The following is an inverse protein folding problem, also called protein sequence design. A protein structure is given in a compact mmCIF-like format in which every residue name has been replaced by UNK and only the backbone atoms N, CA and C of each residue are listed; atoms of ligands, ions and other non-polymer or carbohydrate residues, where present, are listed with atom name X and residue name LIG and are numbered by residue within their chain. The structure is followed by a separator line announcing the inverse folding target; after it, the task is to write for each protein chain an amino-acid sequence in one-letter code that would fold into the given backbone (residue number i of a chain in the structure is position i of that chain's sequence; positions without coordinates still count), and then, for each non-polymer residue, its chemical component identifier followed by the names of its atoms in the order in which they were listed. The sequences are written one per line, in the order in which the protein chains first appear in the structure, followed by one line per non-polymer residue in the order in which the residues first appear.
data_IF_651674590503
#
_entry.id   IF_651674590503
#
_cell.length_a   1.000
_cell.length_b   1.000
_cell.length_c   1.000
_cell.angle_alpha   90.00
_cell.angle_beta   90.00
_cell.angle_gamma   90.00
#
_symmetry.space_group_name_H-M   'P 1'
#
loop_
_entity.id
_entity.type
_entity.pdbx_description
1 polymer ?
#
# COMPACT_ATOMS: atom_id res chain seq x y z
N UNK A 1 14.86 -4.43 -15.98
CA UNK A 1 15.01 -5.39 -15.09
C UNK A 1 16.01 -6.08 -14.78
N UNK A 2 16.80 -6.53 -14.01
CA UNK A 2 17.90 -7.52 -13.64
C UNK A 2 17.53 -8.50 -12.42
N UNK A 3 17.46 -9.71 -12.89
CA UNK A 3 16.89 -10.93 -11.96
C UNK A 3 18.43 -11.74 -11.84
N UNK A 4 18.68 -12.13 -10.91
CA UNK A 4 20.05 -12.28 -9.92
C UNK A 4 19.67 -13.63 -9.63
N UNK A 5 20.73 -14.71 -9.98
CA UNK A 5 20.65 -15.87 -9.04
C UNK A 5 22.03 -16.44 -9.10
N UNK A 6 22.12 -17.41 -8.16
CA UNK A 6 23.69 -18.03 -8.12
C UNK A 6 23.16 -19.61 -8.42
N UNK A 7 21.76 -19.71 -9.26
CA UNK A 7 22.29 -20.99 -10.15
C UNK A 7 22.54 -21.86 -10.93
N UNK A 8 22.53 -22.79 -11.46
CA UNK A 8 23.39 -23.34 -12.69
C UNK A 8 22.57 -24.15 -12.90
N UNK A 9 21.46 -25.12 -12.49
CA UNK A 9 20.33 -25.69 -13.40
C UNK A 9 19.89 -25.33 -14.16
N UNK A 10 19.93 -26.17 -15.26
CA UNK A 10 19.12 -25.03 -16.66
C UNK A 10 17.34 -25.01 -16.65
N UNK A 11 17.04 -26.22 -16.07
CA UNK A 11 15.28 -25.98 -15.76
C UNK A 11 15.29 -24.92 -14.78
N UNK A 12 16.20 -24.55 -13.41
CA UNK A 12 15.48 -23.10 -12.91
C UNK A 12 16.01 -21.76 -13.65
N UNK A 13 16.89 -22.00 -14.87
CA UNK A 13 17.70 -20.96 -15.08
C UNK A 13 16.30 -20.75 -16.35
N UNK A 14 16.14 -21.60 -17.04
CA UNK A 14 14.57 -21.62 -18.02
C UNK A 14 13.26 -20.65 -16.79
N UNK A 15 13.19 -21.52 -15.89
CA UNK A 15 11.93 -21.11 -15.08
C UNK A 15 11.85 -19.80 -14.59
N UNK A 16 13.70 -18.74 -14.27
CA UNK A 16 13.67 -17.61 -13.65
C UNK A 16 13.42 -16.79 -15.29
N UNK A 17 13.60 -17.21 -16.63
CA UNK A 17 13.70 -16.64 -17.60
C UNK A 17 11.95 -16.47 -18.02
N UNK A 18 11.47 -17.44 -17.67
CA UNK A 18 10.05 -17.25 -17.72
C UNK A 18 9.35 -16.34 -17.07
N UNK A 19 9.54 -16.20 -15.48
CA UNK A 19 9.13 -15.33 -14.38
C UNK A 19 9.76 -13.90 -14.79
N UNK A 20 11.17 -13.49 -15.69
CA UNK A 20 11.19 -12.38 -15.92
C UNK A 20 11.08 -11.64 -17.09
N UNK A 21 10.52 -12.48 -17.76
CA UNK A 21 9.62 -12.41 -19.25
C UNK A 21 8.24 -11.82 -18.74
N UNK A 22 7.67 -12.39 -17.79
CA UNK A 22 6.17 -11.97 -17.10
C UNK A 22 6.29 -10.75 -16.50
N UNK A 23 7.03 -10.42 -15.69
CA UNK A 23 7.29 -9.58 -14.89
C UNK A 23 7.79 -8.19 -16.15
N UNK A 24 8.51 -8.80 -17.07
CA UNK A 24 8.58 -7.13 -17.86
C UNK A 24 7.33 -7.20 -19.04
N UNK A 25 6.43 -8.02 -19.11
CA UNK A 25 5.16 -7.84 -19.73
C UNK A 25 4.27 -7.43 -18.83
N UNK A 26 4.20 -7.42 -17.60
CA UNK A 26 3.22 -7.14 -16.43
C UNK A 26 3.57 -5.49 -16.40
N UNK A 27 5.05 -5.02 -15.94
CA UNK A 27 5.14 -3.76 -15.96
C UNK A 27 4.67 -3.01 -17.56
N UNK A 28 5.81 -3.70 -18.32
CA UNK A 28 4.69 -2.52 -19.47
C UNK A 28 3.17 -2.39 -20.18
N UNK A 29 2.76 -3.52 -19.40
CA UNK A 29 1.07 -3.25 -19.51
C UNK A 29 0.69 -2.01 -18.39
N UNK A 30 1.39 -2.28 -17.14
CA UNK A 30 1.43 -1.20 -16.06
C UNK A 30 1.50 0.61 -16.62
N UNK A 31 2.18 0.63 -17.43
CA UNK A 31 2.80 1.92 -17.61
C UNK A 31 2.19 2.14 -18.69
N UNK A 32 1.59 0.97 -19.96
CA UNK A 32 0.71 1.82 -20.59
C UNK A 32 -0.52 2.11 -20.54
N UNK A 33 -1.33 1.00 -19.41
CA UNK A 33 -2.84 1.65 -18.90
C UNK A 33 -2.23 2.83 -17.58
N UNK A 34 -1.17 3.13 -17.37
CA UNK A 34 -0.96 4.53 -16.63
C UNK A 34 -1.74 6.03 -16.97
N UNK A 35 -1.36 5.52 -18.82
CA UNK A 35 -1.79 6.48 -19.76
C UNK A 35 -1.39 7.83 -19.26
N UNK A 36 0.03 7.39 -18.99
CA UNK A 36 1.16 8.73 -18.49
C UNK A 36 1.47 9.31 -19.95
N UNK A 37 2.42 10.28 -19.86
CA UNK A 37 3.79 11.05 -20.43
C UNK A 37 4.77 10.18 -20.55
N UNK A 38 4.81 9.00 -20.28
CA UNK A 38 5.77 8.14 -20.74
C UNK A 38 5.51 7.22 -22.09
N UNK A 39 4.09 7.28 -22.49
CA UNK A 39 3.59 6.77 -23.71
C UNK A 39 4.44 7.63 -24.90
N UNK A 40 4.46 7.07 -26.19
CA UNK A 40 4.90 8.46 -27.20
C UNK A 40 3.01 8.36 -27.78
N UNK A 41 3.57 9.08 -28.60
CA UNK A 41 1.83 9.86 -29.53
C UNK A 41 0.97 8.70 -29.90
N UNK A 42 1.55 7.49 -30.10
CA UNK A 42 0.77 6.29 -30.75
C UNK A 42 -0.07 5.59 -29.03
N UNK A 43 -0.04 6.14 -28.08
CA UNK A 43 0.05 5.62 -26.49
C UNK A 43 -0.07 3.81 -26.62
N UNK A 44 1.25 2.99 -27.44
CA UNK A 44 0.77 1.62 -27.45
C UNK A 44 2.42 1.46 -27.27
N UNK A 45 3.00 2.35 -27.41
CA UNK A 45 4.60 2.17 -27.11
C UNK A 45 5.31 3.32 -26.15
N UNK A 46 6.06 2.59 -25.21
CA UNK A 46 7.12 3.39 -24.21
C UNK A 46 7.96 4.67 -24.77
N UNK A 47 8.08 6.06 -23.90
CA UNK A 47 9.04 6.67 -25.03
C UNK A 47 10.45 6.38 -24.00
N UNK A 48 10.29 5.56 -23.49
CA UNK A 48 12.12 4.91 -22.59
C UNK A 48 11.90 3.37 -23.35
N UNK A 49 13.04 2.93 -23.19
CA UNK A 49 13.49 1.10 -23.75
C UNK A 49 13.58 0.47 -21.80
N UNK A 50 12.23 -0.24 -21.84
CA UNK A 50 12.62 -1.35 -20.81
C UNK A 50 12.80 -2.90 -21.64
N UNK A 51 13.73 -3.02 -20.49
CA UNK A 51 14.46 -4.32 -20.47
C UNK A 51 14.78 -5.06 -19.99
N UNK A 52 14.42 -6.24 -19.88
CA UNK A 52 15.15 -7.20 -18.77
C UNK A 52 16.35 -8.70 -19.09
N UNK A 53 16.67 -9.14 -18.06
CA UNK A 53 18.20 -9.51 -18.02
C UNK A 53 18.41 -10.54 -17.08
N UNK A 54 18.74 -11.66 -17.20
CA UNK A 54 19.20 -12.58 -16.58
C UNK A 54 20.91 -12.30 -15.96
N UNK A 55 20.67 -12.03 -14.20
CA UNK A 55 22.43 -12.04 -13.90
C UNK A 55 22.71 -12.90 -13.68
N UNK A 56 23.92 -14.28 -14.15
CA UNK A 56 24.09 -15.62 -13.80
C UNK A 56 25.51 -15.49 -13.61
N UNK A 57 26.23 -14.96 -12.34
CA UNK A 57 27.54 -15.03 -12.44
C UNK A 57 28.22 -16.32 -12.08
N UNK A 58 27.63 -17.33 -11.55
CA UNK A 58 28.24 -18.60 -11.96
C UNK A 58 27.77 -19.12 -12.86
N UNK A 59 27.19 -18.87 -13.92
CA UNK A 59 27.21 -19.93 -14.96
C UNK A 59 27.86 -19.09 -16.27
N UNK A 60 29.00 -19.77 -16.82
CA UNK A 60 30.17 -19.21 -17.90
C UNK A 60 29.03 -18.73 -18.50
N UNK A 61 29.94 -18.00 -19.39
CA UNK A 61 29.25 -17.60 -20.80
C UNK A 61 29.38 -17.58 -21.63
N UNK A 62 29.85 -19.18 -21.84
CA UNK A 62 29.78 -19.88 -22.95
C UNK A 62 28.44 -20.66 -22.62
N UNK A 63 28.17 -21.38 -21.81
CA UNK A 63 27.01 -21.89 -21.35
C UNK A 63 25.94 -21.28 -21.38
N UNK A 64 26.05 -20.15 -20.92
CA UNK A 64 24.68 -19.20 -20.96
C UNK A 64 24.21 -18.91 -22.43
N UNK A 65 25.25 -19.24 -23.54
CA UNK A 65 24.86 -19.13 -24.80
C UNK A 65 24.51 -20.26 -25.79
N UNK A 66 24.68 -21.70 -24.69
CA UNK A 66 24.03 -22.26 -25.67
C UNK A 66 22.29 -22.78 -25.29
N UNK A 67 21.86 -21.83 -23.97
CA UNK A 67 20.43 -21.81 -23.34
C UNK A 67 19.19 -20.69 -24.57
N UNK A 68 18.70 -21.62 -25.14
CA UNK A 68 17.29 -20.38 -25.71
C UNK A 68 16.33 -19.95 -24.64
N UNK A 69 17.18 -18.70 -24.62
CA UNK A 69 16.70 -17.92 -23.46
C UNK A 69 16.07 -16.64 -24.03
N UNK A 70 14.88 -16.23 -23.64
CA UNK A 70 14.32 -14.92 -23.90
C UNK A 70 14.95 -13.65 -24.03
N UNK A 71 15.16 -13.75 -22.08
CA UNK A 71 15.91 -12.64 -21.86
C UNK A 71 17.68 -12.47 -22.24
N UNK A 72 18.26 -11.49 -21.90
CA UNK A 72 19.16 -11.22 -22.18
C UNK A 72 20.23 -11.90 -21.17
N UNK A 73 21.62 -12.46 -21.34
CA UNK A 73 21.99 -13.30 -19.97
C UNK A 73 23.26 -12.69 -19.91
N UNK A 74 23.76 -12.34 -18.70
CA UNK A 74 25.04 -11.77 -18.44
C UNK A 74 25.71 -12.41 -17.04
N UNK A 75 26.95 -12.71 -17.53
CA UNK A 75 27.87 -13.98 -16.96
C UNK A 75 28.65 -12.82 -15.79
N UNK A 76 28.86 -12.02 -16.22
CA UNK A 76 30.11 -11.01 -15.24
C UNK A 76 29.27 -9.13 -15.00
N UNK A 77 29.43 -8.75 -13.97
CA UNK A 77 29.68 -7.69 -14.04
C UNK A 77 29.92 -6.53 -15.07
N UNK A 78 30.90 -6.71 -15.40
CA UNK A 78 31.23 -5.73 -17.03
C UNK A 78 30.37 -6.25 -18.12
N UNK A 79 29.62 -7.52 -18.15
CA UNK A 79 28.97 -7.27 -19.17
C UNK A 79 27.37 -6.59 -18.66
N UNK A 80 27.33 -6.62 -17.69
CA UNK A 80 25.91 -6.07 -16.78
C UNK A 80 26.40 -4.35 -16.90
N UNK A 81 27.25 -4.10 -16.85
CA UNK A 81 27.90 -2.51 -16.88
C UNK A 81 27.59 -2.31 -18.03
N UNK A 82 27.81 -3.17 -19.19
CA UNK A 82 28.65 -2.57 -20.04
C UNK A 82 27.33 -2.47 -21.11
N UNK A 83 26.10 -3.60 -20.95
CA UNK A 83 24.51 -3.27 -21.40
C UNK A 83 24.07 -2.00 -20.56
N UNK A 84 24.16 -1.94 -19.57
CA UNK A 84 23.60 -0.62 -18.82
C UNK A 84 24.04 0.60 -19.35
N UNK A 85 25.27 0.91 -19.29
CA UNK A 85 25.68 1.88 -20.29
C UNK A 85 25.30 2.04 -21.90
N UNK A 86 25.15 1.13 -22.46
CA UNK A 86 25.04 1.16 -24.33
C UNK A 86 23.57 1.70 -23.96
N UNK A 87 22.70 1.94 -23.17
CA UNK A 87 21.44 2.58 -23.09
C UNK A 87 21.54 4.05 -23.94
N UNK A 88 20.94 4.55 -25.41
CA UNK A 88 21.34 5.68 -25.85
C UNK A 88 20.30 6.47 -25.33
N UNK A 89 18.96 6.31 -24.70
CA UNK A 89 18.02 6.58 -24.29
C UNK A 89 18.00 7.29 -22.79
N UNK A 90 18.79 8.65 -22.72
CA UNK A 90 18.51 9.68 -21.31
C UNK A 90 17.38 9.27 -20.43
N UNK A 91 16.80 8.58 -19.85
CA UNK A 91 16.05 9.07 -18.74
C UNK A 91 15.95 10.47 -18.10
N UNK A 92 15.03 11.34 -18.52
CA UNK A 92 15.06 12.96 -17.73
C UNK A 92 14.28 12.81 -16.20
N UNK A 93 14.91 13.66 -15.83
CA UNK A 93 14.73 13.39 -14.15
C UNK A 93 12.82 13.46 -13.85
N UNK A 94 11.65 13.94 -14.33
CA UNK A 94 10.74 13.70 -14.89
C UNK A 94 10.07 12.38 -14.79
N UNK A 95 10.74 11.88 -16.13
CA UNK A 95 10.52 10.51 -17.07
C UNK A 95 10.94 9.46 -15.62
N UNK A 96 12.17 9.64 -14.76
CA UNK A 96 12.45 8.80 -13.92
C UNK A 96 11.03 9.03 -12.58
N UNK A 97 10.52 10.08 -12.22
CA UNK A 97 9.73 10.59 -11.14
C UNK A 97 8.38 9.35 -11.37
N UNK A 98 8.18 10.11 -12.64
CA UNK A 98 6.74 9.16 -13.51
C UNK A 98 6.77 7.84 -13.00
N UNK A 99 8.23 7.25 -13.77
CA UNK A 99 8.54 5.39 -13.85
C UNK A 99 8.58 5.41 -12.47
N UNK A 100 8.72 5.94 -11.33
CA UNK A 100 8.66 5.66 -9.69
C UNK A 100 7.78 5.67 -9.31
N UNK A 101 6.64 6.79 -10.08
CA UNK A 101 5.09 6.74 -8.90
C UNK A 101 4.12 5.86 -9.65
N UNK A 102 4.29 5.04 -11.10
CA UNK A 102 3.83 3.99 -11.67
C UNK A 102 3.90 2.97 -11.09
N UNK A 103 5.40 2.75 -10.64
CA UNK A 103 6.08 1.24 -10.01
C UNK A 103 5.37 1.45 -8.37
N UNK A 104 5.19 2.69 -7.83
CA UNK A 104 4.61 2.24 -6.34
C UNK A 104 3.40 2.87 -6.17
N UNK A 105 2.75 2.61 -7.08
CA UNK A 105 1.11 3.30 -7.21
C UNK A 105 0.92 4.76 -6.48
N UNK A 106 1.42 5.50 -6.53
CA UNK A 106 1.79 6.83 -6.19
C UNK A 106 0.53 7.25 -7.30
N UNK A 107 0.47 7.16 -8.15
CA UNK A 107 -0.55 7.91 -9.39
C UNK A 107 -2.07 7.07 -8.85
N UNK A 108 -2.19 6.21 -8.25
CA UNK A 108 -3.68 5.99 -7.71
C UNK A 108 -4.21 7.06 -6.77
N UNK A 109 -3.10 7.41 -6.13
CA UNK A 109 -3.71 8.56 -5.16
C UNK A 109 -4.46 9.80 -5.81
N UNK A 110 -4.60 9.85 -6.70
CA UNK A 110 -4.36 11.69 -7.42
C UNK A 110 -5.08 10.99 -8.70
N UNK A 111 -6.22 10.92 -9.28
CA UNK A 111 -6.34 11.42 -10.54
C UNK A 111 -6.93 12.68 -10.77
N UNK A 112 -5.64 13.96 -10.79
CA UNK A 112 -6.81 14.81 -10.95
C UNK A 112 -7.82 14.83 -11.70
N UNK A 113 -8.80 16.07 -10.94
CA UNK A 113 -9.47 16.18 -11.63
C UNK A 113 -9.72 16.68 -12.85
N UNK A 114 -9.08 16.23 -14.61
CA UNK A 114 -9.29 17.10 -15.46
C UNK A 114 -9.73 18.13 -15.87
N UNK A 115 -8.97 19.36 -14.96
CA UNK A 115 -9.35 20.83 -14.99
C UNK A 115 -8.50 21.10 -16.47
N UNK A 116 -9.35 21.20 -17.82
CA UNK A 116 -9.07 21.52 -19.12
C UNK A 116 -8.51 23.42 -18.34
N UNK A 117 -7.35 23.40 -18.46
CA UNK A 117 -6.87 24.55 -18.77
C UNK A 117 -6.26 25.12 -20.09
N UNK A 118 -6.67 26.08 -20.65
CA UNK A 118 -6.25 26.71 -22.01
C UNK A 118 -5.04 26.90 -22.01
N UNK A 119 -4.40 26.82 -23.23
CA UNK A 119 -2.68 27.15 -23.29
C UNK A 119 -2.73 28.22 -23.20
N UNK A 120 -2.93 29.46 -22.92
CA UNK A 120 -2.83 30.55 -22.55
C UNK A 120 -2.90 30.99 -21.27
N UNK A 121 -2.78 29.30 -20.30
CA UNK A 121 -3.25 29.83 -18.68
C UNK A 121 -2.10 29.37 -17.64
N UNK A 122 -1.17 29.68 -18.29
CA UNK A 122 0.16 29.21 -17.60
C UNK A 122 0.50 29.83 -16.07
N UNK A 123 0.20 31.07 -15.71
CA UNK A 123 0.35 31.77 -14.82
C UNK A 123 -0.84 32.21 -13.66
N UNK A 124 -2.53 30.84 -14.28
CA UNK A 124 -3.41 30.88 -13.12
C UNK A 124 -3.13 30.19 -11.93
N UNK A 125 -4.25 30.99 -11.11
CA UNK A 125 -4.12 29.92 -9.72
C UNK A 125 -4.20 28.56 -10.27
N UNK A 126 -5.09 28.51 -10.74
CA UNK A 126 -5.60 26.77 -11.67
C UNK A 126 -4.70 25.96 -11.59
N UNK A 127 -3.39 26.62 -13.03
CA UNK A 127 -2.05 25.75 -13.16
C UNK A 127 -1.44 25.54 -11.98
N UNK A 128 -1.12 26.46 -11.19
CA UNK A 128 -0.40 26.66 -9.99
C UNK A 128 -1.07 25.50 -8.90
N UNK A 129 -2.36 25.41 -9.13
CA UNK A 129 -3.05 24.37 -7.76
C UNK A 129 -2.51 23.00 -9.25
N UNK A 130 -2.63 22.73 -10.12
CA UNK A 130 -2.54 21.60 -10.96
C UNK A 130 -1.24 21.00 -10.61
N UNK A 131 -0.17 22.06 -10.47
CA UNK A 131 1.19 21.72 -10.47
C UNK A 131 1.76 21.16 -8.88
N UNK A 132 0.61 21.93 -8.07
CA UNK A 132 0.83 21.47 -7.14
C UNK A 132 0.23 20.06 -6.36
N UNK A 133 -0.97 20.25 -6.89
CA UNK A 133 -1.41 18.31 -7.12
C UNK A 133 -0.91 17.67 -7.90
N UNK A 134 -0.09 17.97 -9.03
CA UNK A 134 0.49 16.57 -9.60
C UNK A 134 1.93 16.39 -8.45
N UNK A 135 2.45 17.49 -7.92
CA UNK A 135 3.81 17.29 -6.88
C UNK A 135 3.22 16.41 -5.42
N UNK A 136 2.05 16.75 -5.26
CA UNK A 136 1.16 15.97 -4.57
C UNK A 136 1.04 14.46 -4.55
N UNK A 137 1.66 13.98 -5.43
CA UNK A 137 1.16 12.69 -6.38
C UNK A 137 2.29 12.04 -5.98
N UNK A 138 3.08 12.67 -5.67
CA UNK A 138 4.61 11.37 -5.13
C UNK A 138 4.60 11.18 -3.96
N UNK A 139 4.35 9.81 -3.25
CA UNK A 139 4.83 9.60 -2.45
C UNK A 139 6.76 10.01 -1.96
N UNK A 140 7.01 10.44 -1.06
CA UNK A 140 8.73 10.32 -0.56
C UNK A 140 8.82 8.34 -0.33
N UNK A 141 10.15 8.73 -0.38
CA UNK A 141 11.07 7.36 0.03
C UNK A 141 10.54 6.51 1.60
N UNK A 142 10.20 7.84 2.52
CA UNK A 142 9.95 7.30 3.60
C UNK A 142 8.86 6.89 3.92
N UNK A 143 7.76 7.24 3.02
CA UNK A 143 6.39 6.92 3.41
C UNK A 143 6.28 5.70 2.53
N UNK A 144 6.91 5.23 1.42
CA UNK A 144 6.88 4.30 1.04
C UNK A 144 7.49 2.98 1.68
N UNK A 145 8.85 3.14 2.43
CA UNK A 145 9.15 2.40 2.88
C UNK A 145 8.23 2.07 4.30
N UNK A 146 7.63 3.21 4.90
CA UNK A 146 6.74 3.06 6.16
C UNK A 146 5.35 2.22 5.53
N UNK A 147 5.24 2.12 4.50
CA UNK A 147 3.65 0.82 3.95
C UNK A 147 4.13 -0.47 3.48
N UNK A 148 5.30 -0.71 2.89
CA UNK A 148 5.85 -2.05 2.60
C UNK A 148 6.65 -2.34 4.23
N UNK A 149 7.11 -2.10 4.90
CA UNK A 149 7.60 -2.21 6.10
C UNK A 149 6.65 -3.00 6.72
N UNK A 150 6.84 -4.45 7.08
CA UNK A 150 5.89 -5.38 7.88
C UNK A 150 6.99 -5.85 8.87
N UNK A 151 7.07 -5.02 10.30
CA UNK A 151 7.30 -5.81 11.40
C UNK A 151 7.08 -6.55 11.76
N UNK A 152 7.31 -7.49 12.71
CA UNK A 152 6.61 -8.56 14.22
C UNK A 152 6.36 -7.42 14.87
N UNK A 153 4.90 -7.68 15.42
CA UNK A 153 5.05 -6.42 16.49
C UNK A 153 4.37 -5.27 16.07
N UNK A 154 3.95 -3.94 17.45
CA UNK A 154 3.78 -3.03 17.11
C UNK A 154 4.50 -2.21 16.62
N UNK A 155 3.71 -1.47 15.60
CA UNK A 155 4.52 -0.50 14.70
C UNK A 155 3.91 0.96 14.60
N UNK A 156 4.42 1.99 14.91
CA UNK A 156 4.13 3.76 14.84
C UNK A 156 4.79 4.31 13.58
N UNK A 157 3.93 4.84 13.44
CA UNK A 157 4.30 5.85 12.15
C UNK A 157 3.97 7.10 12.32
N UNK A 158 4.99 7.57 12.38
CA UNK A 158 4.56 9.32 12.80
C UNK A 158 5.37 10.45 11.55
N UNK A 159 4.63 10.94 11.26
CA UNK A 159 4.91 12.33 10.44
C UNK A 159 3.88 13.45 10.84
N UNK A 160 4.08 14.79 10.39
CA UNK A 160 3.69 16.08 10.66
C UNK A 160 1.85 15.77 10.02
N UNK A 161 1.07 17.11 10.16
CA UNK A 161 -0.09 16.94 9.64
C UNK A 161 0.06 17.26 8.32
N UNK A 162 -1.04 16.64 7.35
CA UNK A 162 -1.18 16.42 6.19
C UNK A 162 0.24 15.62 5.06
N UNK A 163 1.06 14.78 6.00
CA UNK A 163 2.13 13.92 5.97
C UNK A 163 1.23 12.74 4.83
N UNK A 164 0.16 12.56 4.53
CA UNK A 164 0.06 11.23 4.19
C UNK A 164 -0.07 10.13 5.03
N UNK A 165 -0.63 10.35 6.00
CA UNK A 165 -0.68 9.02 7.34
C UNK A 165 -1.58 7.65 6.78
N UNK A 166 -2.84 8.69 6.60
CA UNK A 166 -4.02 7.83 6.18
C UNK A 166 -3.93 6.79 4.82
N UNK A 167 -3.24 7.65 3.93
CA UNK A 167 -2.94 6.76 2.53
C UNK A 167 -1.82 5.92 2.65
N UNK A 168 -0.83 6.27 3.07
CA UNK A 168 0.03 4.96 4.01
C UNK A 168 -0.60 3.50 4.50
N UNK A 169 -1.63 3.96 5.42
CA UNK A 169 -2.16 2.95 6.15
C UNK A 169 -3.04 2.43 5.27
N UNK A 170 -3.55 3.21 4.29
CA UNK A 170 -4.50 2.40 3.31
C UNK A 170 -3.89 1.94 2.36
N UNK A 171 -2.91 1.90 2.03
CA UNK A 171 -1.95 1.12 0.95
C UNK A 171 -1.35 -0.14 1.93
N UNK A 172 -1.10 -0.06 3.05
CA UNK A 172 -0.62 -1.29 4.18
C UNK A 172 -1.43 -1.98 4.07
N UNK A 173 -2.64 -1.81 4.43
CA UNK A 173 -3.92 -2.52 4.22
C UNK A 173 -4.12 -3.03 3.34
N UNK A 174 -4.10 -2.68 2.20
CA UNK A 174 -4.14 -3.11 0.73
C UNK A 174 -3.39 -4.55 0.51
N UNK A 175 -1.85 -3.99 0.56
CA UNK A 175 -0.51 -4.76 0.52
C UNK A 175 -0.48 -6.19 1.18
N UNK A 176 -1.23 -5.66 2.68
CA UNK A 176 -1.28 -7.00 3.37
C UNK A 176 -2.44 -8.08 2.96
N UNK A 177 -3.23 -7.57 2.73
CA UNK A 177 -4.36 -8.49 1.55
C UNK A 177 -3.92 -9.03 0.43
N UNK A 178 -3.37 -8.04 0.15
CA UNK A 178 -2.62 -9.04 -1.68
C UNK A 178 -1.34 -10.25 -0.73
N UNK A 179 -0.59 -10.00 0.35
CA UNK A 179 0.06 -11.08 0.68
C UNK A 179 -0.53 -12.09 1.14
N UNK A 180 -1.73 -11.30 2.24
CA UNK A 180 -2.00 -12.95 3.12
C UNK A 180 -3.48 -12.78 2.99
N UNK A 181 -3.98 -13.26 1.75
CA UNK A 181 -5.57 -12.78 1.43
C UNK A 181 -6.41 -13.62 2.50
N UNK A 182 -5.70 -14.25 3.65
CA UNK A 182 -6.65 -14.84 4.69
C UNK A 182 -6.91 -14.08 5.92
N UNK A 183 -6.31 -13.61 6.27
CA UNK A 183 -5.85 -12.77 7.90
C UNK A 183 -7.31 -11.59 7.20
N UNK A 184 -7.57 -11.55 8.29
CA UNK A 184 -8.17 -10.64 8.95
C UNK A 184 -7.74 -9.31 9.33
N UNK A 185 -7.94 -8.24 8.85
CA UNK A 185 -7.28 -7.06 8.95
C UNK A 185 -8.34 -5.79 9.38
N UNK A 186 -8.27 -5.55 10.29
CA UNK A 186 -9.11 -4.27 11.47
C UNK A 186 -8.27 -2.79 10.87
N UNK A 187 -9.07 -2.08 10.03
CA UNK A 187 -8.49 -0.44 10.30
C UNK A 187 -9.64 0.19 11.05
N UNK A 188 -9.29 1.45 11.84
CA UNK A 188 -9.99 1.87 12.27
C UNK A 188 -9.75 3.28 12.60
N UNK A 189 -10.66 4.25 13.08
CA UNK A 189 -10.66 5.44 13.18
C UNK A 189 -11.44 6.22 13.77
N UNK A 190 -11.62 7.44 14.38
CA UNK A 190 -12.59 8.25 15.23
C UNK A 190 -13.65 9.03 14.36
N UNK A 191 -13.83 9.48 13.05
CA UNK A 191 -14.11 10.34 12.40
C UNK A 191 -14.98 10.17 11.57
N UNK A 192 -16.05 9.67 11.41
CA UNK A 192 -17.12 9.08 10.80
C UNK A 192 -17.34 9.37 9.60
N UNK A 193 -17.20 10.47 8.68
CA UNK A 193 -16.77 10.77 7.52
C UNK A 193 -15.26 10.50 6.58
N UNK A 194 -14.69 10.05 7.41
CA UNK A 194 -13.69 9.30 6.57
C UNK A 194 -13.61 7.76 6.09
N UNK A 195 -15.08 7.12 6.48
CA UNK A 195 -15.07 5.77 6.18
C UNK A 195 -15.38 5.87 4.41
N UNK A 196 -16.19 6.68 4.17
CA UNK A 196 -15.83 6.39 2.25
C UNK A 196 -14.30 6.35 1.94
N UNK A 197 -14.11 7.36 2.30
CA UNK A 197 -12.45 7.80 1.68
C UNK A 197 -11.06 6.75 1.56
N UNK A 198 -11.76 5.61 3.22
CA UNK A 198 -10.74 4.68 3.55
C UNK A 198 -11.25 3.86 2.36
N UNK A 199 -12.12 3.15 2.79
CA UNK A 199 -12.47 2.21 1.65
C UNK A 199 -12.03 2.51 -0.13
N UNK A 200 -12.40 3.80 -0.28
CA UNK A 200 -12.36 4.45 -1.69
C UNK A 200 -10.67 4.25 -2.08
N UNK A 201 -10.12 4.62 -1.41
CA UNK A 201 -8.43 4.55 -1.06
C UNK A 201 -7.74 3.11 -1.23
N UNK A 202 -8.57 2.61 -0.04
CA UNK A 202 -8.02 0.54 -0.13
C UNK A 202 -8.18 0.07 -1.38
N UNK A 203 -9.53 -0.11 -2.13
CA UNK A 203 -10.26 -0.46 -3.52
C UNK A 203 -8.86 0.10 -4.55
N UNK A 204 -8.56 1.41 -4.25
CA UNK A 204 -7.66 2.14 -5.61
C UNK A 204 -6.35 1.37 -5.47
N UNK A 205 -5.44 1.05 -4.13
CA UNK A 205 -4.60 0.40 -4.28
C UNK A 205 -4.64 -1.26 -4.20
N UNK A 206 -5.71 -1.92 -3.94
CA UNK A 206 -5.57 -2.97 -4.08
C UNK A 206 -5.86 -3.16 -5.73
N UNK A 207 -6.91 -2.74 -6.28
CA UNK A 207 -6.77 -2.77 -8.19
C UNK A 207 -5.43 -2.35 -8.39
N UNK A 208 -4.93 -1.51 -7.84
CA UNK A 208 -3.59 -0.84 -8.80
C UNK A 208 -2.35 -2.25 -8.33
N UNK A 209 -2.48 -2.93 -7.06
CA UNK A 209 -1.49 -4.19 -6.96
C UNK A 209 -1.86 -5.32 -7.46
N UNK A 210 -3.18 -5.84 -7.66
CA UNK A 210 -3.93 -6.89 -7.42
C UNK A 210 -4.30 -6.61 -8.78
N UNK A 211 -4.21 -6.58 -9.87
CA UNK A 211 -4.04 -6.91 -11.39
C UNK A 211 -5.65 -6.46 -11.59
N UNK A 212 -6.22 -5.08 -11.10
CA UNK A 212 -7.94 -4.40 -10.74
C UNK A 212 -8.75 -5.39 -10.34
N UNK A 213 -8.69 -6.60 -9.65
CA UNK A 213 -9.18 -7.23 -8.53
C UNK A 213 -9.42 -6.22 -7.69
N UNK A 214 -10.97 -6.72 -7.07
CA UNK A 214 -11.38 -6.26 -5.79
C UNK A 214 -10.99 -6.59 -4.38
N UNK A 215 -10.80 -5.74 -3.23
CA UNK A 215 -10.57 -6.30 -2.22
C UNK A 215 -11.84 -6.91 -1.29
N UNK A 216 -11.14 -7.77 -0.46
CA UNK A 216 -12.29 -8.94 0.33
C UNK A 216 -12.67 -7.54 1.29
N UNK A 217 -13.81 -7.52 1.43
CA UNK A 217 -14.08 -6.28 2.93
C UNK A 217 -14.30 -7.46 4.02
N UNK A 218 -14.96 -9.04 3.22
CA UNK A 218 -14.84 -9.40 5.05
C UNK A 218 -13.70 -9.90 5.74
N UNK A 219 -12.73 -9.87 4.76
CA UNK A 219 -11.62 -9.92 5.25
C UNK A 219 -10.66 -8.72 5.97
N UNK A 220 -10.91 -7.17 5.18
CA UNK A 220 -10.79 -6.59 5.28
C UNK A 220 -12.28 -4.82 6.41
N UNK A 221 -11.94 -5.00 7.59
CA UNK A 221 -13.10 -4.35 8.24
C UNK A 221 -12.97 -2.97 8.33
N UNK A 222 -13.36 -1.92 7.77
CA UNK A 222 -13.37 -0.82 8.16
C UNK A 222 -13.90 -0.60 9.24
N UNK A 223 -14.09 -0.18 10.75
CA UNK A 223 -14.81 0.04 11.79
C UNK A 223 -14.25 1.15 12.26
N UNK A 224 -15.53 2.23 12.91
CA UNK A 224 -15.56 3.65 13.52
C UNK A 224 -15.19 3.12 15.04
N UNK A 225 -14.34 3.22 15.71
CA UNK A 225 -13.71 3.39 17.26
C UNK A 225 -14.82 2.44 18.10
N UNK A 226 -15.86 3.56 18.02
CA UNK A 226 -17.13 3.14 19.24
C UNK A 226 -18.27 2.18 18.66
N UNK A 227 -18.75 3.17 17.17
CA UNK A 227 -20.31 1.78 16.92
C UNK A 227 -20.95 2.29 17.26
N UNK A 228 -22.27 1.54 16.76
CA UNK A 228 -23.74 1.43 17.34
C UNK A 228 -24.60 0.59 17.15
N UNK A 229 -25.68 0.54 17.15
CA UNK A 229 -26.55 0.12 16.34
C UNK A 229 -26.64 -0.45 15.28
N UNK A 230 -26.42 0.52 14.56
CA UNK A 230 -26.76 0.85 13.06
C UNK A 230 -25.31 1.04 12.26
N UNK A 231 -24.50 1.71 12.56
CA UNK A 231 -23.06 1.78 12.29
C UNK A 231 -21.72 0.61 13.33
N UNK A 232 -21.16 -0.41 12.40
CA UNK A 232 -20.53 -1.32 12.62
C UNK A 232 -19.09 -0.63 13.63
N UNK A 233 -18.65 -1.16 14.62
CA UNK A 233 -17.62 -0.39 15.51
C UNK A 233 -16.84 -0.75 16.22
N UNK A 234 -15.56 -0.73 16.46
CA UNK A 234 -14.61 -1.81 17.28
C UNK A 234 -15.01 -1.76 18.89
N UNK A 235 -15.31 -0.85 19.50
CA UNK A 235 -15.97 -0.80 20.75
C UNK A 235 -17.53 -1.95 20.78
N UNK A 236 -17.97 -1.50 20.27
CA UNK A 236 -19.48 -2.04 20.05
C UNK A 236 -19.67 -3.80 19.73
N UNK A 237 -18.66 -4.03 18.37
CA UNK A 237 -18.24 -5.12 18.14
C UNK A 237 -17.55 -6.51 18.99
N UNK A 238 -16.44 -5.79 20.13
CA UNK A 238 -15.61 -6.18 20.96
C UNK A 238 -16.65 -6.61 22.17
N UNK A 239 -17.64 -5.77 22.79
CA UNK A 239 -18.46 -6.27 23.82
C UNK A 239 -19.57 -7.06 23.23
N UNK A 240 -20.27 -7.28 21.83
CA UNK A 240 -20.84 -8.32 21.42
C UNK A 240 -20.02 -10.01 21.42
N UNK A 241 -18.43 -9.80 20.96
CA UNK A 241 -18.25 -10.85 20.62
C UNK A 241 -17.64 -11.28 22.42
N UNK A 242 -17.78 -10.47 22.66
CA UNK A 242 -17.30 -11.15 24.21
C UNK A 242 -19.24 -11.27 25.30
N UNK A 243 -20.19 -11.60 24.56
CA UNK A 243 -21.56 -11.52 25.64
C UNK A 243 -21.42 -10.34 26.38
N UNK A 244 -20.99 -9.25 26.08
CA UNK A 244 -21.28 -8.01 27.16
C UNK A 244 -22.16 -6.81 26.29
N UNK A 245 -22.83 -6.41 26.92
CA UNK A 245 -24.20 -5.66 26.54
C UNK A 245 -22.94 -3.90 26.53
N UNK A 246 -22.96 -3.49 25.39
CA UNK A 246 -22.29 -2.29 24.81
C UNK A 246 -23.22 -1.28 25.29
N UNK A 247 -22.35 -0.07 26.27
CA UNK A 247 -22.84 1.06 26.71
C UNK A 247 -23.27 2.27 25.52
N UNK A 248 -24.41 2.97 25.85
CA UNK A 248 -24.38 4.06 24.84
C UNK A 248 -23.83 4.90 24.97
N UNK A 249 -23.68 5.88 24.16
CA UNK A 249 -23.12 7.02 24.81
C UNK A 249 -23.27 8.25 25.99
N UNK A 250 -24.77 7.96 26.20
CA UNK A 250 -25.25 8.41 27.64
C UNK A 250 -24.95 7.76 28.38
N UNK A 251 -25.13 6.66 28.64
CA UNK A 251 -25.10 5.62 29.86
C UNK A 251 -23.26 5.83 30.18
N UNK A 252 -22.18 6.17 28.75
CA UNK A 252 -20.67 6.45 28.91
C UNK A 252 -20.52 7.58 29.87
N UNK A 253 -21.64 8.76 29.29
CA UNK A 253 -21.11 10.18 29.93
C UNK A 253 -21.28 9.84 31.15
N UNK A 254 -22.36 9.17 31.93
CA UNK A 254 -22.56 9.11 33.53
C UNK A 254 -21.13 8.29 34.21
N UNK A 255 -20.84 7.04 33.57
CA UNK A 255 -19.23 7.04 34.36
C UNK A 255 -18.06 7.91 34.06
N UNK A 256 -17.97 8.70 33.09
CA UNK A 256 -17.24 9.63 32.98
C UNK A 256 -17.79 10.57 31.71
N UNK A 257 -18.07 11.89 32.14
CA UNK A 257 -18.29 13.42 31.53
C UNK A 257 -17.27 13.48 30.35
N UNK A 258 -16.12 13.12 31.12
CA UNK A 258 -14.91 14.40 30.41
C UNK A 258 -14.82 13.62 29.11
N UNK A 259 -14.23 12.10 29.23
CA UNK A 259 -13.82 10.88 28.14
C UNK A 259 -14.71 9.62 28.31
N UNK A 260 -15.55 10.02 27.96
CA UNK A 260 -16.78 8.87 27.41
C UNK A 260 -16.18 7.62 27.33
N UNK A 261 -15.24 8.01 25.77
CA UNK A 261 -15.00 6.50 25.22
C UNK A 261 -14.26 5.65 25.78
N UNK A 262 -12.75 6.39 26.71
CA UNK A 262 -11.87 6.00 27.27
C UNK A 262 -12.54 5.13 28.49
N UNK A 263 -13.85 5.61 29.26
CA UNK A 263 -14.24 5.10 30.32
C UNK A 263 -15.00 3.98 29.66
N UNK A 264 -15.45 3.56 28.89
CA UNK A 264 -16.29 2.03 28.35
C UNK A 264 -15.04 1.16 27.93
N UNK A 265 -14.34 1.67 27.11
CA UNK A 265 -13.07 0.92 26.71
C UNK A 265 -12.40 0.18 27.81
N UNK A 266 -12.10 1.07 29.03
CA UNK A 266 -11.77 0.49 30.48
C UNK A 266 -12.59 -0.30 31.35
N UNK A 267 -13.85 -0.06 31.26
CA UNK A 267 -14.59 -0.74 31.70
C UNK A 267 -15.15 -2.35 30.77
N UNK A 268 -14.73 -2.36 29.45
CA UNK A 268 -14.51 -3.62 28.62
C UNK A 268 -13.66 -4.43 29.37
N UNK A 269 -12.37 -3.85 29.56
CA UNK A 269 -10.91 -4.16 29.55
C UNK A 269 -11.20 -4.86 31.17
N UNK A 270 -11.72 -4.17 31.76
CA UNK A 270 -12.49 -4.62 33.80
C UNK A 270 -13.13 -5.65 33.52
N UNK A 271 -13.85 -5.69 32.53
CA UNK A 271 -15.03 -6.40 32.57
C UNK A 271 -14.97 -8.15 32.08
N UNK A 272 -13.81 -8.26 30.92
CA UNK A 272 -12.91 -9.31 30.55
C UNK A 272 -11.70 -9.53 31.26
N UNK A 273 -11.23 -8.83 32.17
CA UNK A 273 -9.95 -8.89 32.37
C UNK A 273 -8.90 -9.31 32.05
N UNK A 274 -9.07 -8.43 30.69
CA UNK A 274 -8.21 -8.02 29.56
C UNK A 274 -7.64 -9.47 28.57
N UNK A 275 -9.06 -10.58 28.99
CA UNK A 275 -8.87 -11.35 28.16
C UNK A 275 -10.38 -11.37 27.20
N UNK A 276 -10.02 -11.02 26.12
CA UNK A 276 -10.91 -11.39 24.78
C UNK A 276 -10.62 -12.48 23.80
N UNK A 277 -11.87 -12.32 22.96
CA UNK A 277 -12.07 -13.42 21.66
C UNK A 277 -10.94 -12.50 20.42
N UNK A 278 -9.87 -12.75 20.70
CA UNK A 278 -8.90 -12.16 19.24
C UNK A 278 -9.42 -12.73 18.17
N UNK A 279 -9.57 -11.79 17.11
CA UNK A 279 -10.51 -12.14 15.72
C UNK A 279 -9.77 -11.60 14.82
N UNK A 280 -8.62 -10.62 14.99
CA UNK A 280 -7.91 -10.32 13.72
C UNK A 280 -6.43 -10.17 13.99
N UNK A 281 -5.95 -10.68 12.69
CA UNK A 281 -4.21 -10.21 12.43
C UNK A 281 -3.79 -9.18 12.44
N UNK A 282 -4.25 -8.34 11.98
CA UNK A 282 -3.62 -7.19 11.85
C UNK A 282 -4.90 -6.00 12.09
N UNK A 283 -4.28 -5.19 12.99
CA UNK A 283 -5.45 -3.56 13.64
C UNK A 283 -4.12 -2.61 12.79
N UNK A 284 -4.74 -1.82 12.53
CA UNK A 284 -4.71 -0.16 11.69
C UNK A 284 -5.47 0.86 12.31
N UNK A 285 -4.92 1.90 13.20
CA UNK A 285 -5.25 2.90 13.69
C UNK A 285 -4.76 3.44 12.99
N UNK A 286 -6.50 4.85 12.62
CA UNK A 286 -5.62 5.47 11.90
C UNK A 286 -6.19 6.64 13.63
N UNK A 287 -5.39 8.44 12.61
CA UNK A 287 -5.21 9.23 13.83
C UNK A 287 -5.24 9.15 15.41
N UNK A 288 -4.08 8.22 15.48
CA UNK A 288 -3.78 7.40 16.41
C UNK A 288 -3.93 8.24 17.91
N UNK A 289 -2.98 9.75 17.70
CA UNK A 289 -2.87 10.60 19.00
C UNK A 289 -4.35 10.83 19.12
N UNK A 290 -5.61 10.62 18.80
CA UNK A 290 -6.65 10.76 19.67
C UNK A 290 -7.01 9.92 20.19
N UNK A 291 -6.79 8.71 20.54
CA UNK A 291 -7.14 7.96 21.41
C UNK A 291 -6.21 7.95 22.67
N UNK A 292 -6.90 7.56 23.86
CA UNK A 292 -6.65 7.23 25.08
C UNK A 292 -6.10 5.60 25.28
N UNK A 293 -5.09 5.45 25.73
CA UNK A 293 -4.40 4.07 26.26
C UNK A 293 -5.57 2.40 26.42
N UNK A 294 -6.76 3.07 26.87
CA UNK A 294 -7.12 1.55 27.22
C UNK A 294 -7.91 1.12 25.48
N UNK A 295 -8.01 1.78 24.92
CA UNK A 295 -8.43 1.94 22.92
C UNK A 295 -7.70 0.88 22.71
N UNK A 296 -5.86 1.80 22.91
CA UNK A 296 -4.83 0.67 22.68
C UNK A 296 -4.68 -0.82 22.99
N UNK A 297 -5.29 -0.66 24.49
CA UNK A 297 -5.20 -2.21 25.13
C UNK A 297 -6.20 -3.02 24.60
N UNK A 298 -7.24 -1.88 24.39
CA UNK A 298 -8.84 -2.82 23.48
C UNK A 298 -7.86 -3.95 22.07
N UNK A 299 -7.62 -2.97 21.36
CA UNK A 299 -7.25 -3.65 20.65
C UNK A 299 -5.96 -4.48 20.43
N UNK A 300 -5.42 -4.37 21.20
CA UNK A 300 -4.13 -5.65 21.45
C UNK A 300 -5.20 -6.79 22.18
N UNK A 301 -6.10 -6.95 22.52
CA UNK A 301 -6.81 -7.50 23.29
C UNK A 301 -8.06 -8.84 22.20
N UNK A 302 -8.20 -7.85 21.37
CA UNK A 302 -8.55 -8.78 20.09
C UNK A 302 -7.55 -8.88 18.89
N UNK A 303 -6.49 -9.06 18.68
CA UNK A 303 -5.49 -9.03 17.93
C UNK A 303 -5.16 -10.09 18.52
N UNK A 304 -4.63 -11.24 17.25
CA UNK A 304 -3.89 -12.63 17.52
C UNK A 304 -2.25 -12.50 18.08
N UNK A 305 -1.64 -11.75 17.53
CA UNK A 305 -0.11 -11.40 17.88
C UNK A 305 -0.06 -10.00 17.71
N UNK A 306 0.75 -9.58 18.36
CA UNK A 306 0.35 -8.03 18.43
C UNK A 306 1.00 -7.02 17.32
N UNK A 307 0.53 -7.27 16.31
CA UNK A 307 0.57 -6.53 15.11
C UNK A 307 -0.64 -5.36 15.25
N UNK A 308 0.02 -4.44 15.73
CA UNK A 308 -0.78 -2.92 15.39
C UNK A 308 0.29 -2.15 15.28
N UNK A 309 -0.59 -1.18 14.18
CA UNK A 309 0.08 -0.13 13.49
C UNK A 309 -1.09 1.07 13.77
#
# INVERSE_FOLDING_TARGET
IVNCSSETSFEKIEEMDEETSQIESYLFSRFVKSNSKLLKESKRSLSFELKSVLFLPLVPAQRAQQYDLENEVCSSNDQLLSLLMKSDKKITTEMQKEICAILEGAKVILKPKKREIGENDVLTKGAILKEMEEQMAYLDLEQKNAALAQIAGPQRIRGLAGSGKTIILCMKAALIHLREPNKKILYTFTTKSLYDYIETMIVRFYRFFGDGNLPDFDKIQIKHSWGGGTISGVYYTACKNNNITPLTFEQAKQLHYVDPFDAVCSDLLHKTKGIMNKVYDYVLIDEAQDFRPSFYQLCRAIVKEDCVV
#
